data_IF_036585995315
#
_entry.id   IF_036585995315
#
_cell.length_a   1.000
_cell.length_b   1.000
_cell.length_c   1.000
_cell.angle_alpha   90.00
_cell.angle_beta   90.00
_cell.angle_gamma   90.00
#
_symmetry.space_group_name_H-M   'P 1'
#
loop_
_entity.id
_entity.type
_entity.pdbx_description
1 polymer ?
#
# COMPACT_ATOMS: atom_id res chain seq x y z
N UNK A 1 -24.76 -3.89 29.43
CA UNK A 1 -24.54 -4.10 28.15
C UNK A 1 -24.75 -5.63 28.05
N UNK A 2 -25.37 -6.23 26.76
CA UNK A 2 -26.41 -7.61 26.54
C UNK A 2 -24.39 -8.25 26.76
N UNK A 3 -25.07 -9.40 27.16
CA UNK A 3 -24.09 -10.76 27.06
C UNK A 3 -23.67 -11.02 25.74
N UNK A 4 -22.55 -11.40 25.70
CA UNK A 4 -21.59 -11.52 24.51
C UNK A 4 -21.92 -13.19 24.22
N UNK A 5 -23.08 -13.33 23.59
CA UNK A 5 -23.53 -14.92 23.21
C UNK A 5 -22.63 -15.40 22.54
N UNK A 6 -21.70 -14.54 21.97
CA UNK A 6 -20.77 -15.51 20.40
C UNK A 6 -19.59 -15.74 21.27
N UNK A 7 -19.00 -15.09 22.50
CA UNK A 7 -17.85 -15.64 23.32
C UNK A 7 -18.06 -17.60 23.27
N UNK A 8 -16.61 -17.49 22.73
CA UNK A 8 -16.38 -19.38 23.47
C UNK A 8 -14.65 -19.17 24.01
N UNK A 9 -14.59 -19.37 24.78
CA UNK A 9 -13.74 -19.62 26.12
C UNK A 9 -12.99 -20.52 26.15
N UNK A 10 -11.76 -21.08 25.24
CA UNK A 10 -10.76 -22.91 25.61
C UNK A 10 -9.74 -22.43 26.10
N UNK A 11 -9.75 -22.97 27.11
CA UNK A 11 -8.78 -23.38 28.27
C UNK A 11 -8.08 -24.96 28.58
N UNK A 12 -7.90 -25.68 27.64
CA UNK A 12 -7.81 -26.72 27.83
C UNK A 12 -6.97 -27.15 26.17
N UNK A 13 -7.52 -27.26 25.06
CA UNK A 13 -7.14 -27.69 24.33
C UNK A 13 -5.63 -26.57 23.76
N UNK A 14 -5.14 -26.06 23.78
CA UNK A 14 -3.95 -25.05 23.54
C UNK A 14 -3.03 -25.00 24.94
N UNK A 15 -1.75 -24.75 24.36
CA UNK A 15 -0.76 -23.99 25.65
C UNK A 15 -1.49 -23.08 26.36
N UNK A 16 -1.80 -22.23 26.11
CA UNK A 16 -2.79 -20.96 25.85
C UNK A 16 -4.16 -21.23 26.33
N UNK A 17 -4.69 -19.95 26.71
CA UNK A 17 -6.04 -19.86 26.58
C UNK A 17 -6.40 -19.18 25.52
N UNK A 18 -7.90 -19.30 24.79
CA UNK A 18 -7.72 -19.01 23.25
C UNK A 18 -9.73 -18.46 23.92
N UNK A 19 -9.88 -17.06 23.59
CA UNK A 19 -11.08 -16.73 23.57
C UNK A 19 -11.86 -16.09 22.00
N UNK A 20 -12.83 -16.91 22.01
CA UNK A 20 -12.79 -16.78 20.43
C UNK A 20 -14.59 -15.62 20.36
N UNK A 21 -14.16 -14.44 19.13
CA UNK A 21 -15.43 -13.40 19.13
C UNK A 21 -15.58 -12.70 20.51
N UNK A 22 -14.58 -12.28 21.04
CA UNK A 22 -14.79 -11.31 22.16
C UNK A 22 -14.97 -9.66 21.37
N UNK A 23 -16.04 -9.32 22.00
CA UNK A 23 -16.86 -8.08 21.41
C UNK A 23 -16.20 -6.84 21.72
N UNK A 24 -15.53 -6.01 20.95
CA UNK A 24 -15.21 -4.63 21.13
C UNK A 24 -16.18 -3.52 21.00
N UNK A 25 -17.19 -2.83 21.74
CA UNK A 25 -17.29 -2.03 21.32
C UNK A 25 -16.85 0.01 21.06
N UNK A 26 -16.98 -0.25 20.11
CA UNK A 26 -16.28 0.98 18.84
C UNK A 26 -17.10 2.19 19.53
N UNK A 27 -16.31 3.14 20.52
CA UNK A 27 -16.99 4.85 20.19
C UNK A 27 -16.67 5.56 19.29
N UNK A 28 -15.59 5.21 18.30
CA UNK A 28 -15.47 6.74 17.76
C UNK A 28 -16.26 6.35 15.91
N UNK A 29 -15.89 5.06 15.67
CA UNK A 29 -16.53 5.14 13.90
C UNK A 29 -17.93 4.06 14.01
N UNK A 30 -18.92 4.59 13.48
CA UNK A 30 -20.00 3.63 12.90
C UNK A 30 -20.64 3.11 14.33
N UNK A 31 -20.37 3.54 15.50
CA UNK A 31 -21.16 2.84 16.66
C UNK A 31 -21.55 1.59 17.05
N UNK A 32 -20.69 0.83 16.66
CA UNK A 32 -21.25 -1.12 16.59
C UNK A 32 -20.04 -1.65 17.52
N UNK A 33 -20.36 -2.86 16.70
CA UNK A 33 -19.49 -4.12 17.92
C UNK A 33 -17.70 -4.58 16.50
N UNK A 34 -16.71 -4.32 17.04
CA UNK A 34 -15.54 -5.45 16.48
C UNK A 34 -15.61 -6.55 17.05
N UNK A 35 -15.32 -7.48 16.34
CA UNK A 35 -15.26 -8.66 17.08
C UNK A 35 -13.28 -9.64 16.91
N UNK A 36 -12.97 -9.81 17.93
CA UNK A 36 -11.54 -10.05 18.00
C UNK A 36 -11.26 -11.51 18.25
N UNK A 37 -10.12 -12.34 18.43
CA UNK A 37 -9.77 -13.32 18.84
C UNK A 37 -8.68 -13.18 19.98
N UNK A 38 -8.42 -13.70 21.31
CA UNK A 38 -7.66 -13.34 22.00
C UNK A 38 -6.99 -14.56 22.27
N UNK A 39 -5.70 -14.38 22.74
CA UNK A 39 -4.83 -15.73 23.34
C UNK A 39 -3.77 -14.64 24.30
N UNK A 40 -4.56 -15.73 25.30
CA UNK A 40 -3.48 -15.42 26.34
C UNK A 40 -2.56 -16.53 27.11
N UNK A 41 -1.89 -16.02 27.14
CA UNK A 41 -0.80 -17.48 29.01
C UNK A 41 -1.98 -17.70 30.22
N UNK A 42 -1.84 -18.73 30.65
CA UNK A 42 -2.64 -19.86 31.50
C UNK A 42 -2.90 -19.14 32.92
N UNK A 43 -1.93 -17.93 33.21
CA UNK A 43 -1.78 -17.71 34.48
C UNK A 43 -2.36 -15.49 34.29
N UNK A 44 -2.74 -15.45 33.29
CA UNK A 44 -3.27 -14.19 32.86
C UNK A 44 -4.70 -13.88 33.72
N UNK A 45 -4.95 -12.83 34.64
CA UNK A 45 -5.93 -12.36 34.70
C UNK A 45 -7.17 -12.81 33.89
N UNK A 46 -8.53 -13.22 34.11
CA UNK A 46 -9.18 -13.66 35.15
C UNK A 46 -8.78 -14.40 35.78
N UNK A 47 -8.33 -15.99 34.69
CA UNK A 47 -8.09 -16.87 34.92
C UNK A 47 -6.93 -17.79 35.99
N UNK A 48 -5.60 -16.13 36.07
CA UNK A 48 -4.44 -16.25 36.99
C UNK A 48 -4.56 -14.83 37.39
N UNK A 49 -3.20 -14.40 37.97
CA UNK A 49 -2.89 -13.06 38.74
C UNK A 49 -2.24 -11.86 37.97
N UNK A 50 -1.53 -12.64 36.83
CA UNK A 50 -0.49 -12.36 36.04
C UNK A 50 -1.41 -11.05 34.88
N UNK A 51 -0.62 -9.75 34.75
CA UNK A 51 -1.41 -9.03 33.55
C UNK A 51 0.07 -9.12 32.59
N UNK A 52 -0.16 -8.82 31.12
CA UNK A 52 1.02 -8.97 30.02
C UNK A 52 1.12 -7.66 28.85
N UNK A 53 1.79 -7.77 28.57
CA UNK A 53 1.94 -6.46 27.39
C UNK A 53 0.94 -7.10 25.77
N UNK A 54 0.10 -6.29 25.50
CA UNK A 54 -0.72 -7.02 24.29
C UNK A 54 0.35 -6.57 22.69
N UNK A 55 0.43 -7.71 22.10
CA UNK A 55 0.42 -7.37 20.70
C UNK A 55 -0.83 -8.01 20.00
N UNK A 56 -1.54 -6.31 19.14
CA UNK A 56 -2.45 -6.50 18.41
C UNK A 56 -2.18 -6.03 16.81
N UNK A 57 -3.12 -7.09 16.10
CA UNK A 57 -3.09 -6.70 15.09
C UNK A 57 -4.57 -6.42 14.29
N UNK A 58 -4.79 -5.90 13.45
CA UNK A 58 -6.37 -5.27 12.71
C UNK A 58 -6.49 -5.37 11.59
N UNK A 59 -7.64 -6.09 10.79
CA UNK A 59 -8.15 -6.28 9.95
C UNK A 59 -9.82 -6.00 9.42
N UNK A 60 -9.59 -5.24 8.57
CA UNK A 60 -10.99 -3.85 8.46
C UNK A 60 -12.30 -4.95 8.29
N UNK A 61 -13.14 -4.91 8.68
CA UNK A 61 -14.57 -5.38 8.90
C UNK A 61 -15.64 -5.28 7.45
N UNK A 62 -15.24 -3.75 7.08
CA UNK A 62 -15.34 -3.51 5.40
C UNK A 62 -13.92 -3.32 4.45
N UNK A 63 -13.81 -3.85 3.48
CA UNK A 63 -12.71 -4.26 2.62
C UNK A 63 -12.75 -3.01 2.20
N UNK A 64 -12.49 -1.66 3.13
CA UNK A 64 -11.93 -0.69 2.50
C UNK A 64 -10.59 -0.07 3.19
N UNK A 65 -9.86 -0.73 2.61
CA UNK A 65 -8.30 -0.58 3.22
C UNK A 65 -7.37 0.88 3.04
N UNK A 66 -7.57 1.42 4.50
CA UNK A 66 -6.49 2.47 4.59
C UNK A 66 -7.61 3.59 4.62
N UNK A 67 -8.82 3.50 5.25
CA UNK A 67 -9.81 4.12 5.26
C UNK A 67 -10.13 4.85 6.91
N UNK A 68 -10.08 6.45 6.48
CA UNK A 68 -10.81 6.33 8.02
C UNK A 68 -11.22 5.75 9.18
N UNK A 69 -12.15 5.16 8.83
CA UNK A 69 -12.97 4.40 9.73
C UNK A 69 -12.43 2.70 10.11
N UNK A 70 -11.11 2.50 9.23
CA UNK A 70 -10.45 1.46 9.85
C UNK A 70 -9.30 1.90 10.51
N UNK A 71 -8.67 3.17 10.87
CA UNK A 71 -8.44 3.71 11.47
C UNK A 71 -8.49 4.36 13.26
N UNK A 72 -9.61 5.23 12.83
CA UNK A 72 -10.80 5.12 14.23
C UNK A 72 -11.39 3.94 14.87
N UNK A 73 -11.38 2.76 13.82
CA UNK A 73 -11.76 1.36 15.07
C UNK A 73 -11.03 0.97 15.50
N UNK A 74 -9.67 0.85 14.52
CA UNK A 74 -8.39 0.60 15.57
C UNK A 74 -7.96 1.30 16.72
N UNK A 75 -7.89 2.18 16.72
CA UNK A 75 -7.81 3.21 18.00
C UNK A 75 -8.48 2.45 19.25
N UNK A 76 -9.92 2.67 19.21
CA UNK A 76 -10.78 1.83 19.97
C UNK A 76 -10.70 0.27 20.58
N UNK A 77 -9.86 -0.12 19.63
CA UNK A 77 -9.42 -1.55 19.71
C UNK A 77 -8.26 -1.50 20.55
N UNK A 78 -7.06 -0.45 20.46
CA UNK A 78 -5.78 -0.22 20.90
C UNK A 78 -6.58 -0.12 22.50
N UNK A 79 -6.74 0.91 22.82
CA UNK A 79 -7.82 2.07 24.28
C UNK A 79 -8.42 0.62 24.95
N UNK A 80 -9.15 -0.38 24.15
CA UNK A 80 -10.24 -1.26 24.71
C UNK A 80 -9.14 -2.81 25.15
N UNK A 81 -8.09 -2.91 24.60
CA UNK A 81 -6.94 -3.64 25.05
C UNK A 81 -6.51 -3.24 26.03
N UNK A 82 -5.87 -2.22 25.98
CA UNK A 82 -5.04 -1.56 27.29
C UNK A 82 -5.62 -1.39 28.20
N UNK A 83 -7.08 -1.76 28.54
CA UNK A 83 -8.05 -1.44 29.67
C UNK A 83 -8.31 -3.18 29.92
N UNK A 84 -8.24 -4.06 29.46
CA UNK A 84 -8.55 -5.12 30.11
C UNK A 84 -7.53 -5.91 31.39
N UNK A 85 -8.34 -6.47 31.74
CA UNK A 85 -7.84 -7.25 33.01
C UNK A 85 -6.54 -8.30 33.14
N UNK A 86 -6.48 -8.47 31.94
CA UNK A 86 -5.36 -9.46 31.31
C UNK A 86 -4.11 -8.60 30.88
N UNK A 87 -3.94 -6.94 30.24
CA UNK A 87 -3.31 -6.04 29.62
C UNK A 87 -2.48 -5.53 31.23
N UNK A 88 -1.43 -5.15 30.78
CA UNK A 88 -0.51 -4.31 31.42
C UNK A 88 -0.16 -3.09 31.29
N UNK A 89 -1.68 -2.42 30.29
CA UNK A 89 -1.96 -1.17 29.92
C UNK A 89 -1.09 -1.09 28.96
N UNK A 90 0.06 -1.92 28.45
CA UNK A 90 0.92 -1.50 27.30
C UNK A 90 0.39 -2.33 26.08
N UNK A 91 0.22 -1.49 24.82
CA UNK A 91 -0.17 -2.20 23.42
C UNK A 91 0.56 -1.90 22.82
N UNK A 92 0.98 -2.91 21.78
CA UNK A 92 2.54 -2.57 20.48
C UNK A 92 1.58 -3.61 19.66
N UNK A 93 2.44 -2.65 18.64
CA UNK A 93 1.42 -3.64 16.95
C UNK A 93 2.61 -3.71 16.24
N UNK A 94 2.42 -4.84 15.67
CA UNK A 94 3.15 -5.68 14.62
C UNK A 94 2.20 -6.85 13.49
N UNK A 95 3.00 -6.25 12.18
CA UNK A 95 2.37 -6.93 10.92
C UNK A 95 2.88 -6.40 9.51
N UNK A 96 2.79 -7.39 8.86
CA UNK A 96 3.40 -7.28 7.76
C UNK A 96 2.26 -6.12 6.61
N UNK A 97 2.82 -5.42 5.39
CA UNK A 97 1.78 -5.31 4.24
C UNK A 97 0.82 -3.98 4.83
N UNK A 98 -0.41 -4.49 4.55
CA UNK A 98 -2.14 -4.25 4.76
C UNK A 98 -1.53 -3.63 6.75
N UNK A 99 -1.05 -4.71 7.37
CA UNK A 99 -0.97 -4.54 8.85
C UNK A 99 -0.08 -3.77 9.05
N UNK A 100 0.70 -3.21 8.42
CA UNK A 100 1.96 -2.09 8.38
C UNK A 100 1.37 -0.70 8.59
N UNK A 101 0.55 -0.82 7.14
CA UNK A 101 0.08 0.51 6.44
C UNK A 101 -1.05 1.10 7.88
N UNK A 102 -1.79 0.52 8.43
CA UNK A 102 -2.70 0.63 9.56
C UNK A 102 -2.11 1.06 10.58
N UNK A 103 -0.77 0.49 11.25
CA UNK A 103 0.08 0.85 12.05
C UNK A 103 0.61 2.13 12.16
N UNK A 104 0.98 3.05 10.97
CA UNK A 104 1.28 4.46 10.39
C UNK A 104 0.00 5.39 11.12
N UNK A 105 -0.67 4.73 10.58
CA UNK A 105 -2.23 5.88 10.83
C UNK A 105 -3.07 5.64 12.34
N UNK A 106 -2.92 4.60 12.52
CA UNK A 106 -3.68 4.76 13.95
C UNK A 106 -2.65 5.26 15.10
N UNK A 107 -1.37 4.97 15.11
CA UNK A 107 -0.29 5.59 15.45
C UNK A 107 0.04 7.43 15.97
N UNK A 108 -0.53 7.85 14.29
CA UNK A 108 -0.40 8.82 14.26
C UNK A 108 -1.62 9.82 15.04
N UNK A 109 -2.75 8.87 15.33
CA UNK A 109 -3.55 9.58 16.23
C UNK A 109 -3.37 9.75 17.85
N UNK A 110 -2.64 8.71 18.11
CA UNK A 110 -1.90 8.78 19.78
C UNK A 110 -2.85 7.93 20.63
N UNK A 111 -3.65 6.89 20.45
CA UNK A 111 -3.83 6.30 21.36
C UNK A 111 -3.92 5.76 22.85
N UNK A 112 -4.59 6.09 23.51
CA UNK A 112 -4.08 5.41 25.08
C UNK A 112 -3.76 4.55 25.23
N UNK A 113 -2.29 4.01 25.72
CA UNK A 113 -1.98 2.39 25.49
C UNK A 113 -0.85 2.24 24.85
N UNK A 114 -0.98 2.67 23.73
CA UNK A 114 -0.27 2.03 22.55
C UNK A 114 1.37 2.83 23.02
N UNK A 115 2.55 1.95 23.05
CA UNK A 115 3.55 1.86 23.18
C UNK A 115 4.58 1.61 22.35
N UNK A 116 4.50 1.00 21.42
CA UNK A 116 5.30 0.78 20.12
C UNK A 116 5.01 0.16 18.50
N UNK A 117 4.89 0.48 17.74
CA UNK A 117 4.95 0.17 16.50
C UNK A 117 6.02 -0.67 15.94
N UNK A 118 5.68 -1.82 14.69
CA UNK A 118 6.77 -2.63 14.03
C UNK A 118 5.83 -2.82 12.80
N UNK A 119 5.95 -1.58 11.80
CA UNK A 119 5.85 -1.73 10.78
C UNK A 119 6.56 -2.55 9.73
N UNK A 120 6.30 -3.75 9.14
CA UNK A 120 6.90 -4.15 8.39
C UNK A 120 7.01 -4.24 6.79
N UNK A 121 7.61 -3.27 6.25
CA UNK A 121 7.18 -3.41 4.39
C UNK A 121 5.32 -2.86 4.77
N UNK A 122 5.08 -1.49 5.32
CA UNK A 122 4.02 -0.73 4.84
C UNK A 122 3.28 0.31 4.52
N UNK A 123 3.33 0.92 3.28
CA UNK A 123 2.64 2.03 3.41
C UNK A 123 2.27 3.34 4.05
N UNK A 124 2.89 4.40 4.20
CA UNK A 124 2.97 5.40 4.79
C UNK A 124 2.01 6.10 4.13
N UNK A 125 1.93 6.43 2.70
CA UNK A 125 1.28 7.51 1.53
C UNK A 125 0.32 6.79 1.10
N UNK A 126 -1.20 6.64 1.53
CA UNK A 126 -1.37 5.90 0.50
C UNK A 126 -1.65 6.56 -1.27
N UNK A 127 -1.77 7.62 -1.42
CA UNK A 127 -1.84 8.32 -2.72
C UNK A 127 -0.30 7.89 -3.23
N UNK A 128 0.82 8.32 -2.94
CA UNK A 128 2.05 8.13 -3.53
C UNK A 128 2.71 6.71 -4.04
N UNK A 129 2.01 5.90 -2.26
CA UNK A 129 2.51 4.28 -2.34
C UNK A 129 2.03 3.24 -3.62
N UNK A 130 0.68 3.94 -3.32
CA UNK A 130 -0.42 2.80 -3.88
C UNK A 130 -1.11 3.15 -5.26
N UNK A 131 -0.98 4.53 -5.51
CA UNK A 131 -1.87 5.35 -6.77
C UNK A 131 -0.61 5.87 -6.64
N UNK A 132 -0.36 5.82 -8.71
CA UNK A 132 0.68 6.65 -9.45
C UNK A 132 -0.01 7.54 -9.75
N UNK A 133 -0.11 8.64 -9.02
CA UNK A 133 -0.48 10.03 -9.36
C UNK A 133 -1.78 9.81 -10.04
N UNK A 134 -2.47 8.88 -8.89
CA UNK A 134 -4.42 8.85 -9.41
C UNK A 134 -4.34 7.37 -10.73
N UNK A 135 -3.38 6.96 -11.11
CA UNK A 135 -3.56 5.35 -11.49
C UNK A 135 -2.82 4.22 -10.66
N UNK A 136 -3.67 3.22 -10.79
CA UNK A 136 -3.38 1.99 -10.03
C UNK A 136 -2.30 1.21 -10.40
N UNK A 137 -1.73 1.06 -9.90
CA UNK A 137 -0.10 0.00 -10.00
C UNK A 137 -0.63 -1.57 -9.38
N UNK A 138 -1.74 -1.25 -8.31
CA UNK A 138 -1.61 -2.94 -8.00
C UNK A 138 -3.66 -2.70 -8.20
N UNK A 139 -3.57 -3.68 -9.60
CA UNK A 139 -4.48 -4.09 -10.19
C UNK A 139 -5.34 -5.28 -8.87
N UNK A 140 -4.50 -6.10 -8.80
CA UNK A 140 -4.36 -7.78 -8.39
C UNK A 140 -5.24 -7.76 -7.36
N UNK A 141 -4.87 -7.01 -6.15
CA UNK A 141 -5.46 -6.98 -4.53
C UNK A 141 -6.77 -7.43 -4.27
N UNK A 142 -7.43 -6.26 -5.96
CA UNK A 142 -8.88 -5.95 -5.34
C UNK A 142 -9.68 -7.11 -5.89
N UNK A 143 -9.32 -8.21 -6.91
CA UNK A 143 -9.86 -8.91 -7.90
C UNK A 143 -9.87 -10.38 -7.53
N UNK A 144 -9.07 -10.96 -6.77
CA UNK A 144 -8.64 -12.16 -6.45
C UNK A 144 -8.55 -12.21 -5.32
N UNK A 145 -9.33 -12.49 -4.12
CA UNK A 145 -9.36 -13.02 -2.98
C UNK A 145 -10.73 -14.15 -2.83
N UNK A 146 -10.43 -15.53 -3.52
CA UNK A 146 -11.50 -16.38 -3.21
C UNK A 146 -10.82 -16.64 -1.50
N UNK A 147 -11.61 -16.91 -0.72
CA UNK A 147 -11.71 -17.84 0.63
C UNK A 147 -12.12 -19.28 -0.10
N UNK A 148 -11.73 -20.13 -0.12
CA UNK A 148 -11.35 -21.22 0.50
C UNK A 148 -10.69 -22.15 1.39
N UNK A 149 -11.66 -23.38 2.32
CA UNK A 149 -10.52 -23.58 3.74
C UNK A 149 -9.41 -24.48 3.56
N UNK A 150 -8.48 -24.14 4.26
CA UNK A 150 -7.15 -25.32 4.29
C UNK A 150 -7.42 -26.29 5.16
N UNK A 151 -7.05 -27.49 5.35
CA UNK A 151 -6.99 -28.65 5.45
C UNK A 151 -6.17 -28.84 7.12
N UNK A 152 -5.17 -27.79 7.07
CA UNK A 152 -4.33 -27.73 8.35
C UNK A 152 -3.95 -26.46 9.11
N UNK A 153 -5.69 -26.28 9.77
CA UNK A 153 -6.03 -25.47 10.72
C UNK A 153 -5.73 -24.06 10.97
N UNK A 154 -5.73 -23.65 9.91
CA UNK A 154 -5.94 -21.97 10.04
C UNK A 154 -7.35 -21.69 9.57
N UNK A 155 -8.59 -20.43 10.19
CA UNK A 155 -9.77 -20.47 10.06
C UNK A 155 -9.58 -18.56 10.02
N UNK A 156 -9.98 -18.24 8.62
CA UNK A 156 -11.92 -17.95 8.47
C UNK A 156 -12.48 -17.26 8.81
N UNK A 157 -13.33 -16.54 7.92
CA UNK A 157 -14.56 -15.59 8.48
C UNK A 157 -15.34 -16.98 9.30
N UNK A 158 -16.56 -15.78 9.82
CA UNK A 158 -17.35 -16.86 11.26
C UNK A 158 -18.50 -17.44 10.03
N UNK A 159 -18.82 -19.14 10.75
CA UNK A 159 -19.88 -19.53 10.74
C UNK A 159 -21.19 -19.30 9.62
N UNK A 160 -21.34 -17.97 10.23
CA UNK A 160 -22.19 -17.14 9.10
C UNK A 160 -21.48 -16.86 8.07
N UNK A 161 -20.98 -17.30 7.57
CA UNK A 161 -21.14 -16.96 5.84
C UNK A 161 -21.71 -15.86 5.71
N UNK A 162 -21.23 -14.67 5.35
CA UNK A 162 -22.06 -13.48 4.87
C UNK A 162 -22.63 -13.93 3.62
N UNK A 163 -23.52 -14.20 3.25
CA UNK A 163 -24.57 -14.47 2.02
C UNK A 163 -23.55 -14.20 1.03
N UNK A 164 -23.17 -15.16 -0.13
CA UNK A 164 -22.12 -14.03 -1.42
C UNK A 164 -22.68 -12.34 -2.09
N UNK A 165 -23.65 -12.44 -1.85
CA UNK A 165 -24.36 -11.10 -2.45
C UNK A 165 -23.75 -10.02 -0.68
N UNK A 166 -23.91 -10.26 0.13
CA UNK A 166 -23.16 -9.72 1.67
C UNK A 166 -21.71 -9.49 1.50
N UNK A 167 -20.58 -10.52 0.79
CA UNK A 167 -19.32 -10.69 0.90
C UNK A 167 -19.15 -9.20 -0.40
N UNK A 168 -19.85 -8.91 -1.30
CA UNK A 168 -19.78 -8.26 -2.60
C UNK A 168 -20.58 -7.28 -1.80
N UNK A 169 -21.18 -6.30 -1.13
CA UNK A 169 -21.35 -5.21 -0.56
C UNK A 169 -20.55 -4.54 0.33
N UNK A 170 -19.84 -5.67 1.27
CA UNK A 170 -18.92 -5.18 2.15
C UNK A 170 -17.34 -5.08 1.11
N UNK A 171 -17.13 -4.89 0.07
CA UNK A 171 -16.15 -4.77 -0.82
C UNK A 171 -15.70 -3.48 -1.26
N UNK A 172 -14.92 -2.57 -1.20
CA UNK A 172 -14.74 -1.68 -1.83
C UNK A 172 -13.52 -1.37 -3.14
N UNK A 173 -14.19 -1.55 -4.51
CA UNK A 173 -13.18 -2.06 -5.53
C UNK A 173 -12.21 -0.37 -5.80
N UNK A 174 -11.02 -0.81 -5.46
CA UNK A 174 -9.97 0.18 -5.39
C UNK A 174 -9.50 1.05 -6.98
N UNK A 175 -10.24 -0.01 -7.92
CA UNK A 175 -9.95 0.41 -9.35
C UNK A 175 -10.89 1.81 -9.76
N UNK A 176 -12.08 1.28 -9.26
CA UNK A 176 -13.28 2.02 -9.19
C UNK A 176 -13.11 3.17 -8.32
N UNK A 177 -12.81 2.98 -7.09
CA UNK A 177 -12.38 4.00 -6.34
C UNK A 177 -11.21 5.18 -7.15
N UNK A 178 -9.74 4.39 -7.31
CA UNK A 178 -8.72 5.77 -7.96
C UNK A 178 -9.27 5.75 -8.79
N UNK A 179 -10.33 5.16 -10.81
CA UNK A 179 -10.76 5.97 -11.64
C UNK A 179 -11.79 7.47 -10.96
N UNK A 180 -12.43 6.67 -9.94
CA UNK A 180 -13.21 8.15 -9.32
C UNK A 180 -12.44 9.27 -8.71
N UNK A 181 -11.65 9.34 -8.03
CA UNK A 181 -10.69 10.26 -7.15
C UNK A 181 -9.08 10.45 -7.93
N UNK A 182 -9.09 11.46 -8.37
CA UNK A 182 -7.67 11.56 -9.05
C UNK A 182 -6.53 12.26 -8.66
N UNK A 183 -7.17 13.00 -7.92
CA UNK A 183 -6.09 14.46 -6.89
C UNK A 183 -6.19 13.71 -5.61
N UNK A 184 -5.18 14.45 -4.60
CA UNK A 184 -4.32 14.13 -3.51
C UNK A 184 -5.65 14.98 -2.32
N UNK A 185 -5.88 16.14 -2.81
CA UNK A 185 -6.74 17.33 -2.29
C UNK A 185 -8.47 16.61 -2.47
N UNK A 186 -8.62 15.44 -2.73
CA UNK A 186 -9.90 15.11 -2.78
C UNK A 186 -9.99 14.65 -1.50
N UNK A 187 -11.47 14.40 -0.72
CA UNK A 187 -12.12 13.91 0.26
C UNK A 187 -11.44 12.37 0.60
N UNK A 188 -11.74 11.78 -0.47
CA UNK A 188 -10.99 10.49 -0.73
C UNK A 188 -9.84 9.98 -0.31
N UNK A 189 -8.47 11.07 -0.69
CA UNK A 189 -7.26 10.93 -0.63
C UNK A 189 -6.97 11.44 0.75
N UNK A 190 -7.56 12.74 1.06
CA UNK A 190 -7.43 13.59 2.25
C UNK A 190 -7.85 13.05 3.22
N UNK A 191 -8.68 12.32 3.57
CA UNK A 191 -9.17 11.54 4.38
C UNK A 191 -8.50 9.84 5.04
N UNK A 192 -7.32 9.66 4.39
CA UNK A 192 -6.85 8.45 4.38
C UNK A 192 -5.54 8.92 4.91
N UNK A 193 -4.80 10.54 4.15
CA UNK A 193 -3.79 10.87 4.88
C UNK A 193 -3.79 11.18 6.25
N UNK A 194 -2.38 11.12 6.78
CA UNK A 194 -2.23 11.84 8.44
C UNK A 194 -0.42 11.85 8.53
N UNK A 195 -0.82 13.02 9.11
CA UNK A 195 0.92 13.68 9.76
C UNK A 195 1.66 12.63 10.08
N UNK A 196 2.61 12.12 9.69
CA UNK A 196 4.08 10.95 10.59
C UNK A 196 4.47 11.90 11.44
N UNK A 197 4.75 13.11 11.26
CA UNK A 197 5.21 13.92 12.46
C UNK A 197 4.31 13.30 14.02
N UNK A 198 3.10 13.12 14.07
CA UNK A 198 2.48 13.11 14.96
C UNK A 198 2.86 11.58 15.82
N UNK A 199 3.53 10.76 15.28
CA UNK A 199 3.99 9.78 16.00
C UNK A 199 4.59 9.68 17.06
N UNK A 200 4.21 9.44 18.15
CA UNK A 200 5.45 9.41 19.33
C UNK A 200 5.97 8.46 19.81
N UNK A 201 5.24 7.52 19.73
CA UNK A 201 5.90 6.01 20.13
C UNK A 201 6.74 5.44 19.52
N UNK A 202 7.78 4.34 20.22
CA UNK A 202 8.90 3.90 19.69
C UNK A 202 8.48 3.10 18.40
N UNK A 203 9.24 3.28 17.62
CA UNK A 203 9.11 2.37 16.00
C UNK A 203 10.62 1.69 15.87
N UNK A 204 10.14 0.71 15.00
CA UNK A 204 10.65 -0.19 14.54
C UNK A 204 10.24 -0.35 12.67
N UNK A 205 10.48 0.54 11.91
CA UNK A 205 10.38 0.11 10.65
C UNK A 205 11.33 -0.54 10.55
N UNK A 206 10.91 -1.74 9.36
CA UNK A 206 11.52 -2.80 8.18
C UNK A 206 10.64 -2.24 6.26
N UNK A 207 11.69 -2.11 6.18
CA UNK A 207 12.01 -2.20 4.73
C UNK A 207 12.78 -2.73 3.90
N UNK A 208 12.64 -2.92 2.71
CA UNK A 208 13.19 -3.91 1.91
C UNK A 208 13.62 -3.01 0.39
N UNK A 209 14.15 -3.57 -0.28
CA UNK A 209 14.28 -2.74 -2.05
C UNK A 209 13.98 -4.15 -3.10
N UNK A 210 13.14 -4.91 -2.23
CA UNK A 210 12.39 -5.73 -3.29
C UNK A 210 10.89 -5.43 -2.98
N UNK A 211 10.78 -4.43 -2.63
CA UNK A 211 9.38 -4.19 -2.12
C UNK A 211 9.20 -2.94 -3.01
N UNK A 212 7.84 -2.88 -4.38
CA UNK A 212 7.47 -1.83 -5.09
C UNK A 212 7.92 -0.19 -4.66
N UNK A 213 8.18 0.22 -2.96
CA UNK A 213 7.62 0.89 -2.74
C UNK A 213 9.20 1.53 -2.04
N UNK A 214 10.21 1.12 -2.68
CA UNK A 214 11.92 1.32 -2.19
C UNK A 214 12.88 0.88 -3.48
N UNK A 215 13.44 2.32 -3.83
CA UNK A 215 14.11 2.55 -4.28
C UNK A 215 15.35 4.09 -4.35
N UNK A 216 15.51 4.56 -4.03
CA UNK A 216 16.26 5.91 -4.07
C UNK A 216 17.80 5.61 -4.61
N UNK A 217 18.31 6.73 -5.44
CA UNK A 217 19.27 6.49 -6.62
C UNK A 217 20.39 6.15 -6.40
N UNK A 218 20.71 5.12 -6.88
CA UNK A 218 21.96 4.32 -6.56
C UNK A 218 22.79 4.49 -8.35
N UNK A 219 24.23 5.09 -8.13
CA UNK A 219 25.05 5.33 -9.26
C UNK A 219 24.94 6.90 -9.66
N UNK A 220 25.56 7.70 -8.53
CA UNK A 220 25.90 8.86 -9.03
C UNK A 220 27.67 8.54 -9.38
N UNK A 221 28.27 9.07 -10.36
CA UNK A 221 29.45 8.87 -11.00
C UNK A 221 29.95 7.52 -10.82
N UNK A 222 29.46 6.40 -10.90
CA UNK A 222 30.17 4.86 -11.33
C UNK A 222 29.98 4.50 -12.28
N UNK A 223 30.61 4.29 -13.49
CA UNK A 223 29.91 3.88 -14.64
C UNK A 223 31.09 2.75 -15.25
N UNK A 224 30.92 1.76 -14.71
CA UNK A 224 31.72 0.58 -14.95
C UNK A 224 31.47 -0.16 -16.05
N UNK A 225 30.00 -0.08 -16.71
CA UNK A 225 29.30 -0.44 -17.64
C UNK A 225 29.12 0.19 -18.79
N UNK A 226 29.54 1.32 -18.84
CA UNK A 226 29.95 2.63 -19.99
C UNK A 226 28.44 2.98 -20.33
N UNK A 227 27.33 3.29 -19.25
CA UNK A 227 25.71 3.65 -19.89
C UNK A 227 26.34 5.28 -20.30
N UNK A 228 27.50 6.01 -19.29
CA UNK A 228 28.28 7.48 -19.95
C UNK A 228 28.98 7.21 -21.24
N UNK A 229 29.37 6.14 -22.09
CA UNK A 229 30.19 5.99 -23.40
C UNK A 229 29.13 5.75 -24.54
N UNK A 230 28.22 5.47 -23.92
CA UNK A 230 26.88 5.69 -25.60
C UNK A 230 27.03 4.25 -26.24
N UNK A 231 26.95 2.93 -25.77
CA UNK A 231 27.01 2.29 -26.25
C UNK A 231 25.14 1.45 -26.05
N UNK A 232 24.59 1.71 -24.96
CA UNK A 232 23.33 1.51 -24.49
C UNK A 232 21.86 2.31 -25.50
N UNK A 233 21.26 1.61 -25.92
CA UNK A 233 20.24 2.69 -26.37
C UNK A 233 19.71 3.79 -25.35
N UNK A 234 19.55 4.74 -25.93
CA UNK A 234 19.58 5.56 -24.75
C UNK A 234 17.71 5.55 -24.13
N UNK A 235 17.31 5.43 -25.17
CA UNK A 235 15.50 4.96 -24.82
C UNK A 235 15.04 3.72 -25.64
N UNK A 236 13.84 3.05 -24.95
CA UNK A 236 13.62 1.87 -25.49
C UNK A 236 12.15 2.47 -25.53
N UNK A 237 10.97 2.33 -26.50
CA UNK A 237 9.72 2.78 -26.38
C UNK A 237 8.84 1.46 -26.82
N UNK A 238 7.68 1.43 -25.69
CA UNK A 238 6.94 0.12 -26.25
C UNK A 238 5.60 1.16 -26.57
N UNK A 239 5.05 0.78 -27.64
CA UNK A 239 3.77 0.91 -28.40
C UNK A 239 2.75 0.43 -27.74
N UNK A 240 1.82 0.90 -26.67
CA UNK A 240 0.83 0.62 -26.20
C UNK A 240 -0.40 0.93 -27.38
N UNK A 241 -0.97 -0.14 -27.85
CA UNK A 241 -2.50 0.04 -28.39
C UNK A 241 -3.54 -0.96 -28.39
N UNK A 242 -4.41 -0.21 -27.92
CA UNK A 242 -5.74 -1.50 -26.96
C UNK A 242 -5.30 -1.79 -25.94
N UNK A 243 -6.06 -2.64 -25.11
CA UNK A 243 -6.48 -3.40 -23.83
C UNK A 243 -5.33 -4.83 -23.97
N UNK A 244 -4.06 -5.07 -22.67
CA UNK A 244 -3.64 -6.12 -22.57
C UNK A 244 -4.75 -7.39 -21.99
N UNK A 245 -5.59 -6.75 -21.02
CA UNK A 245 -5.79 -7.23 -20.25
C UNK A 245 -5.10 -7.18 -18.65
N UNK A 246 -5.67 -8.00 -17.67
CA UNK A 246 -4.80 -7.77 -16.59
C UNK A 246 -4.38 -8.93 -15.94
N UNK A 247 -2.75 -8.54 -15.79
CA UNK A 247 -1.93 -9.67 -15.77
C UNK A 247 -1.23 -10.52 -16.35
N UNK A 248 -1.46 -10.28 -17.83
CA UNK A 248 -0.96 -11.16 -19.15
C UNK A 248 0.18 -10.85 -19.33
N UNK A 249 1.97 -11.07 -18.62
CA UNK A 249 2.56 -11.04 -19.47
C UNK A 249 2.94 -11.23 -20.83
N UNK A 250 2.35 -12.44 -21.09
CA UNK A 250 2.53 -12.66 -22.55
C UNK A 250 2.12 -12.09 -23.44
N UNK A 251 0.66 -11.51 -23.51
CA UNK A 251 -0.10 -9.93 -24.36
C UNK A 251 0.80 -9.08 -24.42
N UNK A 252 1.08 -8.63 -23.24
CA UNK A 252 2.28 -7.23 -22.99
C UNK A 252 3.60 -7.77 -23.64
N UNK A 253 4.17 -8.58 -24.04
CA UNK A 253 5.15 -8.71 -24.53
C UNK A 253 5.01 -8.71 -26.45
N UNK A 254 3.41 -8.73 -26.65
CA UNK A 254 3.10 -8.64 -27.99
C UNK A 254 2.85 -6.80 -28.66
N UNK A 255 3.80 -6.32 -27.60
CA UNK A 255 3.37 -4.98 -27.97
C UNK A 255 4.32 -4.34 -28.67
N UNK A 256 4.74 -3.82 -29.82
CA UNK A 256 6.02 -3.21 -30.31
C UNK A 256 6.69 -2.80 -29.79
N UNK A 257 7.82 -2.96 -29.39
CA UNK A 257 8.78 -2.25 -29.15
C UNK A 257 10.18 -1.97 -29.96
N UNK A 258 10.87 -0.87 -29.51
CA UNK A 258 12.35 0.06 -30.33
C UNK A 258 12.61 0.74 -29.53
N UNK A 259 14.10 0.59 -30.03
CA UNK A 259 15.51 1.27 -29.58
C UNK A 259 15.31 2.44 -30.10
N UNK A 260 15.33 3.69 -29.56
CA UNK A 260 15.39 5.15 -29.93
C UNK A 260 16.84 6.00 -29.65
N UNK A 261 17.39 6.30 -30.41
CA UNK A 261 18.80 7.28 -30.05
C UNK A 261 18.42 8.61 -28.87
N UNK A 262 17.57 9.09 -29.08
CA UNK A 262 16.89 10.13 -28.59
C UNK A 262 15.32 10.75 -28.26
N UNK A 263 14.76 11.70 -26.96
CA UNK A 263 13.83 11.61 -26.97
C UNK A 263 13.50 13.09 -27.12
N UNK A 264 12.56 14.18 -27.39
CA UNK A 264 11.91 13.29 -28.62
C UNK A 264 11.95 12.45 -29.46
N UNK A 265 11.53 11.58 -29.87
CA UNK A 265 11.45 10.88 -31.45
C UNK A 265 11.79 11.68 -32.38
N UNK A 266 13.07 11.78 -33.17
CA UNK A 266 13.64 12.73 -33.94
C UNK A 266 12.71 13.23 -35.30
N UNK A 267 11.89 12.00 -35.60
CA UNK A 267 10.98 11.96 -37.13
C UNK A 267 9.22 12.01 -36.54
N UNK A 268 9.02 12.62 -35.07
CA UNK A 268 7.47 12.58 -34.76
C UNK A 268 6.95 13.32 -35.31
N UNK A 269 5.69 12.89 -36.55
CA UNK A 269 4.94 13.83 -36.91
C UNK A 269 3.48 13.94 -36.34
N UNK A 270 2.79 14.89 -36.11
CA UNK A 270 1.95 15.65 -35.65
C UNK A 270 0.85 15.18 -36.86
N UNK A 271 -0.59 14.55 -36.29
CA UNK A 271 -1.77 14.20 -37.41
C UNK A 271 -2.67 14.91 -37.18
N UNK A 272 -2.78 15.76 -38.09
CA UNK A 272 -3.92 16.91 -38.03
C UNK A 272 -5.06 17.14 -37.66
N UNK A 273 -5.89 15.59 -37.94
CA UNK A 273 -7.34 15.39 -37.42
C UNK A 273 -7.33 14.51 -36.02
N UNK A 274 -6.48 14.51 -35.72
CA UNK A 274 -6.48 13.76 -34.38
C UNK A 274 -6.79 14.67 -32.77
N UNK A 275 -7.83 14.69 -32.21
CA UNK A 275 -7.82 15.63 -30.65
C UNK A 275 -6.38 15.26 -30.08
N UNK A 276 -5.59 16.54 -30.10
CA UNK A 276 -4.03 16.57 -29.37
C UNK A 276 -4.48 16.13 -28.10
N UNK A 277 -3.22 15.31 -27.84
CA UNK A 277 -3.63 14.43 -26.61
C UNK A 277 -3.15 15.39 -24.98
N UNK A 278 -4.37 15.64 -23.96
CA UNK A 278 -3.89 16.61 -23.20
C UNK A 278 -3.06 15.47 -21.59
N UNK A 279 -2.47 14.19 -22.13
CA UNK A 279 -1.68 13.65 -21.14
C UNK A 279 -1.03 12.94 -22.05
N UNK A 280 -0.11 13.07 -20.84
CA UNK A 280 1.58 11.76 -21.06
C UNK A 280 1.48 11.19 -19.63
N UNK A 281 1.13 9.69 -19.98
CA UNK A 281 1.29 8.60 -18.67
C UNK A 281 3.04 8.67 -18.59
N UNK A 282 3.75 8.31 -17.91
CA UNK A 282 5.03 8.11 -18.29
C UNK A 282 5.62 7.06 -17.24
N UNK A 283 6.04 5.59 -17.94
CA UNK A 283 6.59 4.25 -17.29
C UNK A 283 8.00 4.29 -17.09
N UNK A 284 8.99 4.31 -16.57
CA UNK A 284 10.19 4.28 -16.24
C UNK A 284 10.84 3.06 -15.11
N UNK A 285 11.85 2.34 -16.19
CA UNK A 285 12.55 1.03 -15.62
C UNK A 285 13.80 0.80 -15.87
N UNK A 286 14.41 1.01 -14.65
CA UNK A 286 16.15 1.30 -14.66
C UNK A 286 16.30 -0.75 -14.71
N UNK A 287 17.21 -0.99 -16.01
CA UNK A 287 17.50 -2.43 -16.21
C UNK A 287 19.02 -2.67 -15.89
N UNK A 288 19.42 -3.86 -15.43
CA UNK A 288 20.98 -4.18 -15.48
C UNK A 288 21.28 -4.78 -16.36
N UNK A 289 22.05 -4.83 -16.99
CA UNK A 289 22.62 -5.83 -18.12
C UNK A 289 23.95 -6.51 -17.91
N UNK A 290 24.23 -7.50 -17.95
CA UNK A 290 25.65 -8.14 -17.45
C UNK A 290 26.53 -7.91 -18.61
N UNK A 291 27.81 -8.51 -18.83
CA UNK A 291 28.63 -7.88 -19.48
C UNK A 291 28.25 -8.55 -21.03
N UNK A 292 27.23 -9.50 -21.04
CA UNK A 292 27.13 -9.99 -22.35
C UNK A 292 25.69 -9.30 -22.88
N UNK A 293 25.50 -8.71 -21.86
CA UNK A 293 24.15 -7.90 -22.23
C UNK A 293 22.75 -7.96 -22.23
N UNK A 294 23.03 -9.44 -21.66
CA UNK A 294 21.93 -10.28 -20.47
C UNK A 294 21.09 -9.11 -19.50
N UNK A 295 19.60 -9.13 -19.17
CA UNK A 295 19.56 -8.56 -17.80
C UNK A 295 19.54 -9.22 -16.81
N UNK A 296 19.60 -8.70 -15.71
CA UNK A 296 19.95 -9.28 -14.22
C UNK A 296 18.79 -8.72 -13.56
N UNK A 297 18.16 -9.54 -13.12
CA UNK A 297 16.76 -9.72 -12.09
C UNK A 297 17.16 -9.65 -11.25
N UNK A 298 16.19 -8.83 -10.40
CA UNK A 298 15.97 -9.48 -8.78
C UNK A 298 14.62 -9.82 -8.23
N UNK A 299 14.84 -10.22 -6.88
CA UNK A 299 13.44 -10.81 -6.59
C UNK A 299 12.41 -9.97 -6.32
N UNK A 300 11.43 -9.74 -6.70
CA UNK A 300 10.28 -9.35 -6.51
C UNK A 300 9.44 -9.74 -5.11
N UNK A 301 8.21 -8.92 -4.75
CA UNK A 301 7.89 -8.99 -3.46
C UNK A 301 6.94 -10.55 -3.32
N UNK A 302 6.37 -11.24 -4.65
CA UNK A 302 6.21 -11.93 -4.64
C UNK A 302 6.99 -13.02 -5.48
N UNK A 303 8.26 -12.99 -4.89
CA UNK A 303 9.18 -14.13 -5.27
C UNK A 303 9.61 -13.43 -7.25
N UNK A 304 8.98 -12.91 -7.87
CA UNK A 304 9.04 -12.81 -9.42
C UNK A 304 10.53 -12.12 -9.73
N UNK A 305 10.82 -12.22 -10.85
CA UNK A 305 11.95 -11.25 -11.40
C UNK A 305 11.46 -10.05 -12.09
N UNK A 306 12.03 -8.98 -10.89
CA UNK A 306 11.98 -7.19 -11.11
C UNK A 306 13.16 -7.00 -11.58
N UNK A 307 12.91 -5.68 -12.29
CA UNK A 307 14.31 -4.62 -12.68
C UNK A 307 14.61 -3.95 -11.27
N UNK A 308 15.55 -3.25 -11.78
CA UNK A 308 16.50 -2.51 -10.24
C UNK A 308 15.47 -1.79 -9.58
N UNK A 309 14.65 -0.93 -10.56
CA UNK A 309 13.43 0.40 -10.03
C UNK A 309 13.01 0.37 -11.22
N UNK A 310 11.48 0.81 -10.61
CA UNK A 310 10.35 1.40 -11.99
C UNK A 310 10.02 2.84 -11.25
N UNK A 311 9.76 3.58 -11.88
CA UNK A 311 9.06 5.08 -11.43
C UNK A 311 7.83 5.51 -12.57
N UNK A 312 7.08 5.97 -11.86
CA UNK A 312 5.50 6.67 -12.78
C UNK A 312 5.54 8.08 -12.88
N UNK A 313 5.27 8.50 -13.62
CA UNK A 313 4.82 10.18 -14.10
C UNK A 313 3.72 10.68 -14.57
N UNK A 314 2.42 10.78 -14.28
CA UNK A 314 1.54 11.42 -14.99
C UNK A 314 1.93 12.75 -15.26
N UNK A 315 1.83 12.90 -16.85
CA UNK A 315 2.83 14.00 -16.49
C UNK A 315 2.30 15.63 -16.82
N UNK A 316 0.96 15.88 -16.43
CA UNK A 316 0.04 16.59 -16.07
C UNK A 316 0.43 17.42 -14.55
N UNK A 317 0.69 16.49 -14.08
CA UNK A 317 0.89 16.35 -12.23
C UNK A 317 2.30 16.40 -12.31
N UNK A 318 2.85 16.87 -12.89
CA UNK A 318 4.51 17.24 -12.62
C UNK A 318 5.20 18.62 -12.03
N UNK A 319 3.98 19.26 -11.28
CA UNK A 319 4.65 20.27 -10.80
C UNK A 319 5.40 19.88 -9.27
N UNK A 320 6.19 20.60 -9.42
CA UNK A 320 7.30 20.35 -8.24
C UNK A 320 6.88 21.39 -7.13
N UNK A 321 7.10 20.76 -5.63
CA UNK A 321 6.89 21.35 -4.81
C UNK A 321 8.23 21.68 -3.83
N UNK A 322 8.91 22.70 -4.34
CA UNK A 322 10.75 22.71 -4.11
C UNK A 322 10.57 23.29 -2.70
N UNK A 323 9.34 23.91 -1.87
CA UNK A 323 9.31 24.19 -0.68
C UNK A 323 9.06 23.03 0.49
N UNK A 324 8.70 21.92 -0.33
CA UNK A 324 8.05 20.59 0.67
C UNK A 324 9.48 19.94 1.37
N UNK A 325 8.99 19.99 2.96
CA UNK A 325 10.50 19.66 3.51
C UNK A 325 11.36 17.60 3.29
N UNK A 326 10.36 17.50 2.50
CA UNK A 326 10.93 16.61 2.09
C UNK A 326 11.53 16.36 0.54
N UNK A 327 11.07 17.39 0.10
CA UNK A 327 11.99 17.33 -1.57
C UNK A 327 12.83 17.64 -1.38
N UNK A 328 13.77 16.56 -2.97
CA UNK A 328 14.99 16.61 -2.82
C UNK A 328 15.06 16.86 -4.29
N UNK A 329 16.70 16.53 -5.03
CA UNK A 329 16.96 16.93 -6.30
C UNK A 329 16.81 15.63 -6.89
N UNK A 330 17.38 14.85 -6.13
CA UNK A 330 16.78 13.22 -6.80
C UNK A 330 15.64 12.68 -6.59
N UNK A 331 15.05 13.27 -5.38
CA UNK A 331 13.47 12.94 -5.17
C UNK A 331 12.67 14.02 -5.17
N UNK A 332 12.17 14.11 -6.00
CA UNK A 332 11.09 15.59 -6.25
C UNK A 332 9.93 15.69 -5.69
N UNK A 333 9.64 15.98 -4.62
CA UNK A 333 8.36 16.17 -3.91
C UNK A 333 7.13 16.87 -4.91
N UNK A 334 6.19 15.84 -5.16
CA UNK A 334 4.42 16.56 -5.74
C UNK A 334 3.59 16.69 -4.95
N UNK A 335 2.90 17.61 -5.00
CA UNK A 335 1.83 17.44 -4.04
C UNK A 335 0.69 17.08 -4.65
N UNK A 336 0.13 16.53 -6.10
CA UNK A 336 -0.60 15.81 -6.80
C UNK A 336 -2.22 16.78 -6.20
N UNK A 337 -2.45 17.91 -6.35
CA UNK A 337 -3.70 18.89 -5.75
C UNK A 337 -3.85 19.09 -7.29
N UNK A 338 -5.02 19.36 -7.60
CA UNK A 338 -6.45 19.46 -8.58
C UNK A 338 -5.72 20.98 -9.32
N UNK A 339 -5.55 21.86 -7.93
CA UNK A 339 -4.94 23.34 -8.72
C UNK A 339 -3.34 23.20 -9.02
N UNK A 340 -2.86 22.29 -8.78
CA UNK A 340 -1.17 22.06 -9.67
C UNK A 340 -1.67 21.31 -11.12
N UNK A 341 -2.73 20.88 -11.66
CA UNK A 341 -2.38 20.38 -12.81
C UNK A 341 -1.66 21.38 -13.85
N UNK A 342 -0.86 20.74 -14.93
CA UNK A 342 0.04 21.61 -15.87
C UNK A 342 -0.77 20.95 -16.86
N UNK A 343 -2.07 20.84 -18.03
CA UNK A 343 -1.77 20.45 -18.98
C UNK A 343 -0.61 19.64 -20.45
N UNK A 344 -0.72 18.97 -20.68
CA UNK A 344 0.43 19.24 -21.61
C UNK A 344 -0.24 19.24 -23.05
N UNK A 345 0.72 20.00 -23.98
CA UNK A 345 0.25 20.63 -25.19
C UNK A 345 1.20 20.19 -25.85
N UNK A 346 0.76 19.43 -27.08
CA UNK A 346 0.91 19.07 -28.41
C UNK A 346 2.26 20.37 -29.43
N UNK A 347 3.84 19.47 -29.31
CA UNK A 347 4.81 20.14 -29.67
C UNK A 347 5.81 21.03 -28.59
N UNK A 348 5.08 21.05 -27.13
CA UNK A 348 5.65 21.28 -26.32
C UNK A 348 7.00 20.90 -25.50
N UNK A 349 7.90 21.41 -25.10
CA UNK A 349 8.78 19.95 -24.63
C UNK A 349 8.82 20.42 -22.96
N UNK A 350 8.37 19.31 -22.52
CA UNK A 350 8.54 19.30 -20.47
C UNK A 350 9.14 18.89 -20.04
N UNK A 351 10.92 19.81 -19.93
CA UNK A 351 12.17 19.35 -19.29
C UNK A 351 13.28 19.83 -19.82
N UNK A 352 13.81 20.11 -19.23
CA UNK A 352 15.24 21.05 -19.28
C UNK A 352 16.17 21.16 -18.58
#
# INVERSE_FOLDING_TARGET
MAENKFLKIDRDSFPYIFMKNVDIPLKTYEKGILRCNVYLPKDASPFGSMTYPVIATYGPWELDTMSRGTSEAFFDVIEWASEQEWSSSKVALLGISYYAGTQWRVAARQPKGLSAIIPWEGMSDYYRDRTSGGTTVFSQISTECPVEPLENGAMIPSKETPHPEALVSNRRDQTKDTAAHKYMDEEYYKSRNFDLSSIQVPLLSVANWTSIVLLDAFLKDNDYDGWKSGQQPRVNVCLRKGDCGVDDPERELNFPSRAESDWPIPDTQSTPDAPSPTEIDLFVTLRKLDAEGKEVFYTGTMGDPVPIAKGWLRTSLRKVNANHPFHQDILPYRDYFSSDVQPVKEGEKYGG
#
